data_IF_302458992677
#
_entry.id   IF_302458992677
#
_cell.length_a   1.000
_cell.length_b   1.000
_cell.length_c   1.000
_cell.angle_alpha   90.00
_cell.angle_beta   90.00
_cell.angle_gamma   90.00
#
_symmetry.space_group_name_H-M   'P 1'
#
loop_
_entity.id
_entity.type
_entity.pdbx_description
1 polymer ?
#
# COMPACT_ATOMS: atom_id res chain seq x y z
N UNK A 1 -6.27 -10.78 3.33
CA UNK A 1 -4.80 -10.05 3.65
C UNK A 1 -4.23 -10.87 4.15
N UNK A 2 -4.52 -11.21 5.39
CA UNK A 2 -3.84 -12.24 6.59
C UNK A 2 -2.86 -13.08 5.39
N UNK A 3 -3.64 -13.91 5.12
CA UNK A 3 -2.85 -15.54 4.60
C UNK A 3 -1.83 -15.12 3.21
N UNK A 4 -2.21 -14.02 2.59
CA UNK A 4 -1.16 -13.75 1.18
C UNK A 4 -0.48 -12.79 1.48
N UNK A 5 -0.03 -12.65 3.14
CA UNK A 5 0.89 -11.60 3.82
C UNK A 5 1.17 -11.27 4.79
N UNK A 6 1.59 -12.44 5.58
CA UNK A 6 1.75 -12.98 7.19
C UNK A 6 3.38 -12.86 6.61
N UNK A 7 4.04 -12.07 7.69
CA UNK A 7 5.24 -12.29 7.61
C UNK A 7 6.28 -12.02 9.09
N UNK A 8 6.92 -12.89 9.25
CA UNK A 8 7.61 -12.96 10.38
C UNK A 8 8.99 -12.26 10.37
N UNK A 9 9.46 -12.01 8.78
CA UNK A 9 10.65 -10.81 9.03
C UNK A 9 11.51 -12.10 8.45
N UNK A 10 11.71 -13.59 8.45
CA UNK A 10 12.53 -14.52 8.48
C UNK A 10 11.88 -15.70 7.66
N UNK A 11 12.54 -16.66 7.60
CA UNK A 11 12.07 -17.57 6.24
C UNK A 11 10.82 -18.91 6.71
N UNK A 12 10.65 -18.48 8.04
CA UNK A 12 9.69 -19.32 8.60
C UNK A 12 8.31 -18.89 8.13
N UNK A 13 8.08 -17.50 7.47
CA UNK A 13 7.33 -16.72 6.94
C UNK A 13 7.13 -15.74 6.18
N UNK A 14 8.06 -15.68 5.10
CA UNK A 14 9.32 -14.64 3.88
C UNK A 14 7.94 -13.64 4.10
N UNK A 15 6.32 -13.42 3.85
CA UNK A 15 5.43 -13.03 3.06
C UNK A 15 5.56 -12.72 1.99
N UNK A 16 4.28 -12.36 1.09
CA UNK A 16 4.60 -11.45 -0.11
C UNK A 16 3.83 -12.43 -0.78
N UNK A 17 3.36 -13.92 -0.43
CA UNK A 17 2.31 -14.59 -1.29
C UNK A 17 1.24 -14.70 -1.93
N UNK A 18 0.43 -13.80 -1.95
CA UNK A 18 -0.72 -12.88 -2.38
C UNK A 18 0.04 -12.26 -3.85
N UNK A 19 1.38 -11.58 -4.14
CA UNK A 19 2.00 -11.00 -4.68
C UNK A 19 2.99 -12.54 -5.73
N UNK A 20 3.04 -13.27 -5.29
CA UNK A 20 3.82 -14.37 -5.80
C UNK A 20 2.86 -14.97 -6.28
N UNK A 21 1.37 -14.97 -6.11
CA UNK A 21 0.38 -15.62 -6.61
C UNK A 21 0.03 -14.70 -8.05
N UNK A 22 -0.13 -13.59 -7.87
CA UNK A 22 -0.14 -12.57 -8.70
C UNK A 22 0.97 -13.15 -9.73
N UNK A 23 2.18 -12.95 -9.56
CA UNK A 23 3.41 -13.28 -10.30
C UNK A 23 3.24 -14.15 -11.31
N UNK A 24 2.79 -15.69 -10.53
CA UNK A 24 2.29 -16.63 -11.37
C UNK A 24 1.44 -16.95 -12.35
N UNK A 25 0.87 -16.31 -12.07
CA UNK A 25 -0.50 -16.04 -12.45
C UNK A 25 -0.66 -15.50 -14.07
N UNK A 26 0.50 -14.22 -13.64
CA UNK A 26 1.00 -13.35 -15.05
C UNK A 26 1.84 -13.98 -15.18
N UNK A 27 2.48 -14.88 -15.36
CA UNK A 27 3.55 -15.79 -15.81
C UNK A 27 2.79 -16.69 -16.94
N UNK A 28 2.14 -17.65 -16.02
CA UNK A 28 1.01 -18.86 -17.12
C UNK A 28 -0.01 -18.13 -18.03
N UNK A 29 -0.40 -16.86 -17.83
CA UNK A 29 -0.96 -15.32 -19.09
C UNK A 29 -0.06 -15.72 -20.05
N UNK A 30 1.06 -14.88 -19.39
CA UNK A 30 2.39 -15.12 -20.59
C UNK A 30 2.93 -16.19 -21.45
N UNK A 31 2.76 -17.05 -21.28
CA UNK A 31 3.38 -18.36 -21.34
C UNK A 31 1.50 -19.14 -22.37
N UNK A 32 0.67 -18.62 -22.05
CA UNK A 32 -0.30 -19.62 -22.54
C UNK A 32 -1.30 -18.58 -23.30
N UNK A 33 -1.44 -17.36 -23.55
CA UNK A 33 -2.44 -16.09 -23.56
C UNK A 33 -2.63 -16.25 -25.18
N UNK A 34 -1.24 -16.83 -25.89
CA UNK A 34 -1.90 -16.80 -27.30
C UNK A 34 -2.65 -18.45 -27.87
N UNK A 35 -2.98 -19.00 -27.09
CA UNK A 35 -4.12 -19.84 -27.44
C UNK A 35 -5.30 -19.91 -27.10
N UNK A 36 -5.78 -18.50 -26.38
CA UNK A 36 -6.77 -17.98 -26.47
C UNK A 36 -6.73 -16.82 -27.12
N UNK A 37 -5.94 -16.56 -28.33
CA UNK A 37 -5.68 -15.64 -29.60
C UNK A 37 -5.37 -14.09 -28.76
N UNK A 38 -4.86 -14.24 -28.03
CA UNK A 38 -4.59 -13.12 -26.83
C UNK A 38 -2.94 -13.05 -27.14
N UNK A 39 -2.27 -11.51 -27.14
CA UNK A 39 -1.05 -11.15 -27.87
C UNK A 39 0.15 -10.98 -26.21
N UNK A 40 0.99 -11.95 -25.85
CA UNK A 40 1.25 -12.27 -25.03
C UNK A 40 3.08 -10.76 -24.61
N UNK A 41 2.79 -10.25 -25.76
CA UNK A 41 3.79 -8.94 -25.84
C UNK A 41 2.83 -7.63 -25.43
N UNK A 42 1.62 -7.99 -24.97
CA UNK A 42 0.72 -6.48 -24.87
C UNK A 42 -0.11 -6.47 -24.01
N UNK A 43 0.53 -7.23 -22.84
CA UNK A 43 -0.04 -7.30 -21.45
C UNK A 43 -0.62 -6.30 -20.95
N UNK A 44 -1.28 -5.69 -20.07
CA UNK A 44 -2.15 -4.57 -19.58
C UNK A 44 -2.59 -5.14 -18.02
N UNK A 45 -1.74 -4.65 -17.00
CA UNK A 45 -2.00 -4.74 -15.31
C UNK A 45 -3.06 -3.47 -15.15
N UNK A 46 -4.22 -3.78 -14.76
CA UNK A 46 -5.11 -2.47 -14.19
C UNK A 46 -5.54 -3.20 -13.18
N UNK A 47 -6.08 -1.93 -11.85
CA UNK A 47 -6.86 -2.65 -10.59
C UNK A 47 -7.14 -0.98 -9.72
N UNK A 48 -7.91 -1.22 -9.38
CA UNK A 48 -8.15 0.23 -8.07
C UNK A 48 -6.98 0.08 -7.00
N UNK A 49 -7.21 0.64 -5.91
CA UNK A 49 -6.41 0.80 -5.11
C UNK A 49 -5.45 0.12 -4.34
N UNK A 50 -5.27 -0.99 -3.50
CA UNK A 50 -4.34 -2.04 -3.48
C UNK A 50 -3.93 -2.78 -4.45
N UNK A 51 -4.97 -3.04 -5.62
CA UNK A 51 -4.67 -3.82 -7.19
C UNK A 51 -3.71 -2.81 -8.33
N UNK A 52 -3.84 -1.20 -7.71
CA UNK A 52 -3.25 -0.32 -8.23
C UNK A 52 -1.51 -0.49 -8.17
N UNK A 53 -1.26 -0.44 -6.77
CA UNK A 53 -0.57 -0.63 -5.94
C UNK A 53 0.43 -2.12 -6.40
N UNK A 54 -0.46 -2.84 -6.18
CA UNK A 54 -0.09 -4.43 -6.90
C UNK A 54 0.39 -4.58 -8.59
N UNK A 55 -0.44 -4.09 -9.34
CA UNK A 55 0.05 -3.37 -10.44
C UNK A 55 1.54 -3.03 -10.52
N UNK A 56 1.49 -1.83 -10.21
CA UNK A 56 2.78 -1.32 -9.67
C UNK A 56 3.79 -1.99 -9.30
N UNK A 57 3.88 -2.62 -8.19
CA UNK A 57 4.93 -3.55 -7.96
C UNK A 57 5.43 -4.60 -9.13
N UNK A 58 4.31 -5.25 -9.58
CA UNK A 58 4.71 -6.34 -10.72
C UNK A 58 4.88 -5.47 -11.58
N UNK A 59 5.10 -4.35 -12.22
CA UNK A 59 5.68 -3.62 -12.89
C UNK A 59 6.97 -3.95 -12.75
N UNK A 60 7.87 -3.90 -11.56
CA UNK A 60 8.77 -2.90 -11.61
C UNK A 60 9.67 -4.70 -10.78
N UNK A 61 9.19 -5.34 -10.44
CA UNK A 61 9.55 -6.78 -9.56
C UNK A 61 10.42 -7.67 -10.72
N UNK A 62 11.44 -8.08 -10.14
CA UNK A 62 12.57 -9.08 -11.43
C UNK A 62 12.02 -9.71 -12.20
N UNK A 63 10.82 -10.70 -11.66
CA UNK A 63 10.24 -11.79 -12.04
C UNK A 63 8.98 -11.37 -13.73
N UNK A 64 8.68 -10.11 -13.40
CA UNK A 64 7.39 -9.74 -14.11
C UNK A 64 7.63 -8.05 -15.03
N UNK A 65 8.68 -7.61 -14.16
CA UNK A 65 9.09 -6.14 -15.22
C UNK A 65 9.25 -6.00 -16.74
N UNK A 66 9.72 -7.57 -17.27
CA UNK A 66 10.08 -7.68 -18.70
C UNK A 66 9.03 -8.02 -19.11
N UNK A 67 7.31 -8.85 -18.63
CA UNK A 67 6.51 -9.32 -19.54
C UNK A 67 5.28 -7.80 -19.26
N UNK A 68 5.44 -7.06 -18.37
CA UNK A 68 4.17 -6.22 -17.55
C UNK A 68 4.78 -5.12 -19.31
N UNK A 69 4.06 -4.86 -19.91
CA UNK A 69 3.88 -4.14 -20.98
C UNK A 69 3.05 -2.35 -20.72
N UNK A 70 2.12 -2.68 -20.04
CA UNK A 70 0.88 -1.65 -19.66
C UNK A 70 0.55 -1.49 -17.83
N UNK A 71 0.15 -0.80 -17.43
CA UNK A 71 -0.76 -0.12 -16.12
C UNK A 71 -1.10 0.88 -16.52
N UNK A 72 -2.61 0.26 -15.90
CA UNK A 72 -4.10 1.58 -15.48
C UNK A 72 -4.11 1.26 -13.99
N UNK A 73 -3.47 2.51 -13.47
CA UNK A 73 -3.65 2.39 -11.51
C UNK A 73 -4.40 3.35 -11.54
N UNK A 74 -5.18 2.92 -10.60
CA UNK A 74 -6.66 3.47 -10.43
C UNK A 74 -6.72 3.93 -9.05
N UNK A 75 -6.91 5.16 -8.07
CA UNK A 75 -6.69 5.27 -6.79
C UNK A 75 -5.67 4.69 -5.88
N UNK A 76 -4.13 4.51 -6.63
CA UNK A 76 -3.60 3.71 -5.62
C UNK A 76 -2.29 3.67 -6.47
N UNK A 77 -0.88 3.26 -6.06
CA UNK A 77 0.57 3.27 -6.44
C UNK A 77 1.00 2.36 -5.81
N UNK A 78 2.15 1.86 -6.38
CA UNK A 78 3.70 1.09 -5.30
C UNK A 78 4.48 2.14 -4.63
N UNK A 79 4.42 3.75 -4.72
CA UNK A 79 4.85 4.28 -4.05
C UNK A 79 3.89 4.80 -2.59
N UNK A 80 2.28 4.22 -3.03
CA UNK A 80 2.20 5.01 -1.57
C UNK A 80 2.98 4.28 -0.13
N UNK A 81 2.42 4.59 0.92
CA UNK A 81 3.53 4.32 2.00
C UNK A 81 2.68 3.48 2.74
N UNK A 82 1.71 2.51 2.61
CA UNK A 82 0.95 1.59 2.18
C UNK A 82 0.85 0.20 1.75
N UNK A 83 1.79 0.58 0.52
CA UNK A 83 1.43 -0.13 -0.89
C UNK A 83 2.94 -1.06 -0.27
N UNK A 84 3.89 -1.19 0.29
CA UNK A 84 5.26 -1.68 0.66
C UNK A 84 5.76 -1.36 2.08
N UNK A 85 5.81 -2.51 3.10
CA UNK A 85 6.62 -2.70 4.33
C UNK A 85 7.63 -2.31 4.21
N UNK A 86 8.81 -1.92 4.48
CA UNK A 86 9.52 -1.54 4.47
C UNK A 86 10.38 -2.16 5.50
N UNK A 87 9.92 -1.89 6.63
CA UNK A 87 10.52 -2.37 8.05
C UNK A 87 10.26 -3.68 8.31
N UNK A 88 10.95 -4.32 8.04
CA UNK A 88 11.15 -5.64 8.88
C UNK A 88 10.77 -6.00 9.94
N UNK A 89 11.14 -5.36 10.97
CA UNK A 89 10.50 -4.84 12.64
C UNK A 89 9.19 -5.13 12.82
N UNK A 90 8.28 -3.81 11.80
CA UNK A 90 6.41 -3.55 11.66
C UNK A 90 6.13 -5.06 11.48
N UNK A 91 6.76 -5.39 10.05
CA UNK A 91 6.10 -6.83 9.90
C UNK A 91 6.11 -7.87 10.50
N UNK A 92 7.35 -8.43 11.31
CA UNK A 92 7.42 -9.63 12.50
C UNK A 92 6.37 -9.16 13.56
N UNK A 93 6.96 -7.44 14.30
CA UNK A 93 5.55 -7.38 15.14
C UNK A 93 4.49 -7.18 14.81
N UNK A 94 4.07 -6.95 13.66
CA UNK A 94 2.81 -7.22 13.99
C UNK A 94 2.20 -9.14 13.55
N UNK A 95 2.91 -9.85 13.11
CA UNK A 95 2.78 -10.91 13.68
C UNK A 95 2.87 -11.93 14.75
N UNK A 96 3.36 -11.46 15.61
CA UNK A 96 3.70 -11.36 16.92
C UNK A 96 2.31 -11.15 17.79
N UNK A 97 2.34 -9.81 17.63
CA UNK A 97 1.17 -9.25 18.31
C UNK A 97 -0.08 -10.06 17.67
N UNK A 98 -0.65 -10.60 16.54
CA UNK A 98 -1.71 -11.14 16.22
C UNK A 98 -1.52 -12.78 16.49
N UNK A 99 -1.07 -12.91 16.62
CA UNK A 99 -0.37 -14.27 17.56
C UNK A 99 -1.02 -14.41 18.69
N UNK A 100 0.04 -13.00 19.16
CA UNK A 100 -0.55 -13.47 20.78
C UNK A 100 -2.39 -13.30 20.86
N UNK A 101 -3.34 -12.86 20.11
CA UNK A 101 -4.60 -12.15 20.79
C UNK A 101 -4.88 -13.42 20.11
N UNK A 102 -4.33 -14.57 19.03
CA UNK A 102 -5.19 -15.63 18.88
C UNK A 102 -4.44 -17.08 19.99
N UNK A 103 -3.52 -16.39 21.03
CA UNK A 103 -3.21 -17.38 22.48
C UNK A 103 -1.93 -18.11 21.48
N UNK A 104 -1.64 -17.88 20.34
CA UNK A 104 -0.11 -18.19 19.87
C UNK A 104 0.90 -18.38 20.56
N UNK A 105 1.53 -19.27 20.54
CA UNK A 105 2.96 -18.96 20.92
C UNK A 105 4.42 -17.67 20.30
N UNK A 106 5.12 -17.21 20.79
CA UNK A 106 5.38 -16.00 20.18
C UNK A 106 7.41 -15.93 20.69
N UNK A 107 7.50 -17.40 21.40
CA UNK A 107 9.24 -17.27 21.64
C UNK A 107 9.77 -17.61 20.66
N UNK A 108 9.42 -17.97 19.07
CA UNK A 108 10.10 -18.06 18.18
C UNK A 108 8.75 -17.78 16.82
N UNK A 109 9.63 -17.54 15.68
CA UNK A 109 8.97 -16.82 14.38
C UNK A 109 8.16 -18.70 13.98
N UNK A 110 9.05 -19.51 14.15
CA UNK A 110 8.57 -21.02 14.03
C UNK A 110 7.83 -21.60 15.07
N UNK A 111 7.35 -21.22 15.94
CA UNK A 111 6.27 -21.74 16.92
C UNK A 111 4.97 -20.88 16.48
N UNK A 112 5.78 -20.06 16.36
CA UNK A 112 4.48 -18.66 15.92
C UNK A 112 3.34 -19.01 14.95
N UNK A 113 4.25 -19.16 13.74
CA UNK A 113 3.86 -20.19 12.51
C UNK A 113 3.06 -21.23 12.54
N UNK A 114 3.86 -22.30 13.02
CA UNK A 114 3.00 -23.72 13.32
C UNK A 114 2.02 -23.58 14.47
N UNK A 115 1.91 -22.68 15.37
CA UNK A 115 0.47 -22.54 15.68
C UNK A 115 -0.32 -21.73 14.94
N UNK A 116 -0.43 -20.70 14.69
CA UNK A 116 -1.29 -20.59 13.13
C UNK A 116 -1.79 -21.27 12.42
N UNK A 117 -1.23 -22.34 11.72
CA UNK A 117 -1.07 -23.23 10.65
C UNK A 117 -1.87 -24.58 11.02
N UNK A 118 -1.62 -24.99 12.47
CA UNK A 118 -2.19 -26.05 12.75
C UNK A 118 -3.04 -25.96 13.90
N UNK A 119 -2.85 -24.80 14.95
CA UNK A 119 -3.41 -24.70 16.11
C UNK A 119 -5.11 -23.81 15.62
N UNK A 120 -4.97 -23.14 14.79
CA UNK A 120 -6.07 -22.32 14.43
C UNK A 120 -7.09 -22.45 13.07
N UNK A 121 -8.15 -23.11 12.86
CA UNK A 121 -9.15 -22.51 11.97
C UNK A 121 -8.76 -21.46 11.22
N UNK A 122 -9.43 -21.60 9.56
CA UNK A 122 -9.46 -20.59 8.83
C UNK A 122 -10.22 -19.54 9.35
N UNK A 123 -11.46 -20.12 10.03
CA UNK A 123 -12.39 -18.84 10.67
C UNK A 123 -11.92 -18.11 11.82
N UNK A 124 -11.03 -18.42 12.87
CA UNK A 124 -10.39 -18.05 13.95
C UNK A 124 -9.74 -16.89 13.23
N UNK A 125 -8.53 -17.20 12.14
CA UNK A 125 -7.40 -16.79 11.52
C UNK A 125 -8.28 -15.46 10.20
N UNK A 126 -9.46 -15.47 10.15
CA UNK A 126 -10.19 -14.54 9.12
C UNK A 126 -11.13 -13.60 9.79
N UNK A 127 -11.70 -13.88 11.14
CA UNK A 127 -12.36 -13.36 11.46
C UNK A 127 -12.20 -12.67 12.72
N UNK A 128 -10.61 -12.84 13.38
CA UNK A 128 -10.01 -11.95 14.30
C UNK A 128 -9.82 -10.30 13.86
N UNK A 129 -10.60 -9.69 14.81
CA UNK A 129 -10.49 -8.18 14.74
C UNK A 129 -8.96 -7.98 15.13
N UNK A 130 -8.42 -7.08 14.14
CA UNK A 130 -6.94 -6.73 14.41
C UNK A 130 -6.48 -5.35 13.81
N UNK A 131 -6.47 -4.02 14.36
CA UNK A 131 -6.01 -3.43 14.22
C UNK A 131 -4.45 -2.67 14.21
N UNK A 132 -4.27 -2.41 13.14
CA UNK A 132 -2.46 -2.07 13.02
C UNK A 132 -1.76 -1.37 13.94
N UNK A 133 -0.99 -1.41 14.73
CA UNK A 133 -0.44 -0.21 15.33
C UNK A 133 0.45 1.18 14.59
N UNK A 134 0.76 0.35 13.53
CA UNK A 134 1.39 1.17 12.84
C UNK A 134 1.58 1.22 11.37
N UNK A 135 1.15 2.21 10.78
CA UNK A 135 0.69 1.93 9.46
C UNK A 135 -1.06 1.83 9.13
N UNK A 136 -1.25 2.40 7.57
CA UNK A 136 -2.60 1.74 7.28
C UNK A 136 -3.10 0.26 7.72
N UNK A 137 -2.96 -0.52 7.08
CA UNK A 137 -2.86 -2.15 6.65
C UNK A 137 -1.77 -2.56 7.78
N UNK A 138 -2.55 -3.97 8.50
CA UNK A 138 -1.39 -4.51 9.12
C UNK A 138 -0.73 -5.76 8.37
N UNK A 139 -1.44 -5.82 7.04
CA UNK A 139 -0.77 -6.58 5.95
C UNK A 139 -0.43 -6.33 4.80
N UNK A 140 0.46 -6.45 4.17
CA UNK A 140 0.60 -5.84 2.20
C UNK A 140 1.84 -6.62 2.36
N UNK A 141 2.03 -6.17 0.89
CA UNK A 141 3.82 -6.69 0.02
C UNK A 141 4.53 -5.96 1.07
N UNK A 142 5.50 -6.81 1.39
CA UNK A 142 7.11 -6.88 2.66
C UNK A 142 7.97 -6.54 1.42
N UNK A 143 9.30 -5.63 1.65
CA UNK A 143 10.06 -5.76 1.17
C UNK A 143 11.06 -6.80 1.63
N UNK A 144 11.85 -7.58 0.61
CA UNK A 144 12.52 -9.22 1.01
C UNK A 144 13.61 -9.04 1.94
N UNK A 145 13.80 -9.46 2.99
CA UNK A 145 14.74 -9.68 3.25
C UNK A 145 15.91 -10.46 3.13
N UNK A 146 17.10 -10.76 3.23
CA UNK A 146 18.26 -11.11 3.23
C UNK A 146 18.06 -12.77 4.37
N UNK A 147 16.87 -13.49 3.85
CA UNK A 147 17.50 -14.74 4.19
C UNK A 147 17.64 -15.69 3.55
N UNK A 148 17.83 -17.48 3.92
CA UNK A 148 17.50 -18.33 3.16
C UNK A 148 16.58 -18.97 3.69
N UNK A 149 15.43 -19.12 2.03
CA UNK A 149 14.34 -20.22 2.18
C UNK A 149 15.06 -21.45 1.63
N UNK A 150 14.66 -22.67 2.53
CA UNK A 150 15.07 -23.86 2.12
C UNK A 150 14.87 -24.45 0.55
N UNK A 151 15.97 -25.04 0.21
CA UNK A 151 15.52 -25.68 -1.33
C UNK A 151 14.75 -26.59 -1.66
N UNK A 152 13.62 -25.99 -1.13
CA UNK A 152 12.50 -27.29 -0.80
C UNK A 152 11.46 -26.93 -2.11
N UNK A 153 11.22 -28.05 -3.01
CA UNK A 153 10.26 -27.86 -4.34
C UNK A 153 8.67 -28.03 -4.29
N UNK A 154 8.44 -27.37 -3.29
CA UNK A 154 7.04 -27.11 -2.65
C UNK A 154 5.89 -26.75 -3.80
N UNK A 155 6.78 -26.53 -5.31
CA UNK A 155 6.15 -26.10 -6.60
C UNK A 155 7.19 -26.88 -7.35
N UNK A 156 7.15 -27.90 -8.35
CA UNK A 156 7.71 -28.32 -9.50
C UNK A 156 8.39 -26.92 -10.14
N UNK A 157 9.65 -26.98 -10.45
CA UNK A 157 10.27 -25.71 -11.05
C UNK A 157 10.58 -24.60 -9.87
N UNK A 158 10.26 -24.43 -8.85
CA UNK A 158 10.44 -23.07 -8.17
C UNK A 158 11.91 -23.85 -7.88
N UNK A 159 13.10 -22.75 -7.09
CA UNK A 159 14.09 -22.52 -7.08
C UNK A 159 14.04 -21.27 -6.18
N UNK A 160 14.79 -21.23 -4.85
CA UNK A 160 14.94 -20.62 -3.79
C UNK A 160 14.32 -19.18 -4.43
N UNK A 161 15.17 -18.57 -5.59
CA UNK A 161 15.07 -17.22 -5.90
C UNK A 161 13.84 -17.06 -6.05
N UNK A 162 13.33 -18.09 -6.83
CA UNK A 162 11.14 -17.96 -7.13
C UNK A 162 10.61 -17.60 -6.12
N UNK A 163 11.20 -17.23 -4.51
CA UNK A 163 10.51 -16.83 -3.52
C UNK A 163 10.91 -15.74 -3.04
N UNK A 164 11.66 -14.46 -4.03
CA UNK A 164 11.94 -13.17 -3.77
C UNK A 164 11.23 -12.55 -4.18
N UNK A 165 9.96 -11.63 -4.00
CA UNK A 165 9.31 -10.85 -4.88
C UNK A 165 10.30 -9.74 -4.84
N UNK A 166 10.57 -8.76 -4.49
CA UNK A 166 11.54 -7.07 -4.48
C UNK A 166 12.80 -7.40 -3.73
N UNK A 167 13.73 -6.99 -3.89
CA UNK A 167 15.00 -6.89 -3.18
C UNK A 167 15.16 -5.97 -3.14
N UNK A 168 14.65 -4.38 -3.37
CA UNK A 168 14.32 -2.80 -3.40
C UNK A 168 13.05 -2.03 -3.32
N UNK A 169 12.80 -1.09 -2.70
CA UNK A 169 12.19 -0.19 -2.68
C UNK A 169 11.29 0.28 -4.17
N UNK A 170 9.93 0.38 -4.47
CA UNK A 170 9.49 0.44 -5.77
C UNK A 170 10.08 1.95 -6.45
N UNK A 171 10.32 3.13 -5.12
CA UNK A 171 10.74 4.53 -5.41
C UNK A 171 12.13 4.09 -5.87
N UNK A 172 12.69 3.46 -5.25
CA UNK A 172 14.47 3.06 -6.40
C UNK A 172 14.49 2.78 -7.32
N UNK A 173 13.52 0.91 -7.68
CA UNK A 173 13.99 0.89 -9.22
C UNK A 173 12.79 1.33 -10.20
N UNK A 174 12.22 2.23 -9.96
CA UNK A 174 11.25 3.17 -10.76
C UNK A 174 12.47 4.72 -10.76
N UNK A 175 13.20 4.89 -10.39
CA UNK A 175 14.17 5.76 -10.17
C UNK A 175 15.29 5.60 -11.32
N UNK A 176 15.86 4.12 -10.76
CA UNK A 176 16.61 3.60 -11.87
C UNK A 176 16.16 2.55 -13.15
N UNK A 177 15.01 3.19 -13.68
CA UNK A 177 14.68 2.74 -14.77
C UNK A 177 14.34 1.10 -14.52
N UNK A 178 14.58 0.16 -13.64
CA UNK A 178 14.30 -1.25 -13.34
C UNK A 178 12.94 -1.29 -14.23
N UNK A 179 12.57 -1.06 -15.25
CA UNK A 179 10.97 -1.81 -15.74
C UNK A 179 10.99 -1.70 -16.90
N UNK A 180 10.30 -2.42 -17.55
CA UNK A 180 10.09 -2.44 -19.33
C UNK A 180 10.01 -1.35 -20.10
N UNK A 181 11.30 -1.02 -20.79
CA UNK A 181 11.58 0.23 -21.60
C UNK A 181 10.25 0.90 -22.03
N UNK A 182 9.46 0.34 -22.84
CA UNK A 182 8.41 0.39 -23.51
C UNK A 182 7.11 0.69 -22.51
N UNK A 183 6.96 0.76 -21.64
CA UNK A 183 5.58 0.64 -20.60
C UNK A 183 5.02 1.90 -20.97
N UNK A 184 3.78 1.58 -20.56
CA UNK A 184 2.67 2.45 -20.81
C UNK A 184 2.41 2.97 -19.32
N UNK A 185 2.18 3.73 -18.84
CA UNK A 185 1.27 4.05 -17.65
C UNK A 185 0.48 4.68 -17.77
N UNK A 186 -0.70 4.67 -17.18
CA UNK A 186 -1.89 5.44 -17.43
C UNK A 186 -2.37 5.31 -15.08
N UNK A 187 -2.88 6.39 -15.24
CA UNK A 187 -3.00 6.77 -13.61
C UNK A 187 -4.16 7.61 -13.09
N UNK A 188 -4.82 7.74 -12.38
CA UNK A 188 -5.50 8.41 -12.24
C UNK A 188 -6.43 8.44 -10.73
N UNK A 189 -7.09 9.53 -9.67
CA UNK A 189 -7.48 9.37 -8.53
C UNK A 189 -8.75 10.53 -8.62
N UNK A 190 -9.67 10.38 -7.88
CA UNK A 190 -11.26 10.85 -7.54
C UNK A 190 -11.01 12.00 -6.48
N UNK A 191 -11.86 12.82 -6.21
CA UNK A 191 -12.04 14.24 -5.81
C UNK A 191 -12.05 13.95 -4.52
N UNK A 192 -12.99 12.44 -3.89
CA UNK A 192 -12.97 12.97 -2.71
C UNK A 192 -12.35 11.17 -2.09
N UNK A 193 -10.95 10.52 -2.67
CA UNK A 193 -10.86 9.09 -2.30
C UNK A 193 -10.76 8.96 -0.92
N UNK A 194 -10.78 10.10 0.31
CA UNK A 194 -10.51 9.75 1.78
C UNK A 194 -12.44 9.84 2.04
N UNK A 195 -13.18 10.03 1.55
CA UNK A 195 -14.39 10.13 1.80
C UNK A 195 -15.32 9.06 3.35
N UNK A 196 -14.46 7.87 2.15
CA UNK A 196 -14.96 6.89 3.24
C UNK A 196 -14.58 6.57 4.57
N UNK A 197 -13.54 7.01 5.12
CA UNK A 197 -12.67 7.21 6.31
C UNK A 197 -13.98 7.96 6.77
N UNK A 198 -14.84 8.93 6.51
CA UNK A 198 -15.81 9.82 7.20
C UNK A 198 -17.22 8.90 7.17
N UNK A 199 -17.56 8.65 6.23
CA UNK A 199 -18.67 7.48 6.05
C UNK A 199 -18.52 6.31 6.76
N UNK A 200 -18.05 5.65 7.13
CA UNK A 200 -17.70 4.12 8.04
C UNK A 200 -17.40 4.45 9.45
N UNK A 201 -16.86 5.57 10.15
CA UNK A 201 -16.89 6.17 11.11
C UNK A 201 -18.68 6.16 12.12
N UNK A 202 -18.38 5.29 12.81
CA UNK A 202 -19.73 4.91 13.59
C UNK A 202 -20.13 6.33 14.68
N UNK A 203 -19.07 7.07 14.95
CA UNK A 203 -18.71 8.36 15.59
C UNK A 203 -19.09 9.08 15.21
N UNK A 204 -18.94 9.68 13.87
CA UNK A 204 -19.67 10.80 13.10
C UNK A 204 -20.85 10.33 12.15
N UNK A 205 -21.18 8.91 12.06
CA UNK A 205 -22.82 8.57 11.89
C UNK A 205 -23.76 9.12 13.02
N UNK A 206 -23.08 8.81 13.88
CA UNK A 206 -24.01 9.24 15.00
C UNK A 206 -24.34 10.70 15.27
N UNK A 207 -23.73 11.64 14.56
CA UNK A 207 -23.49 13.24 14.65
C UNK A 207 -23.81 13.34 13.05
N UNK A 208 -24.32 12.77 12.53
CA UNK A 208 -24.81 13.36 10.71
C UNK A 208 -23.51 13.51 10.10
N UNK A 209 -22.53 13.15 10.05
CA UNK A 209 -21.29 13.18 9.79
C UNK A 209 -20.75 14.53 9.78
N UNK A 210 -21.07 14.99 10.31
CA UNK A 210 -20.06 16.39 11.12
C UNK A 210 -18.85 16.37 11.37
N UNK A 211 -17.74 16.90 10.71
CA UNK A 211 -16.30 16.51 11.15
C UNK A 211 -16.22 18.60 11.63
N UNK A 212 -16.05 18.46 13.12
CA UNK A 212 -15.36 19.93 13.57
C UNK A 212 -13.95 19.79 13.73
N UNK A 213 -13.26 21.14 14.22
CA UNK A 213 -11.92 20.83 14.47
C UNK A 213 -11.42 20.65 15.14
N UNK A 214 -11.77 20.19 16.55
CA UNK A 214 -12.19 19.16 17.43
C UNK A 214 -11.27 17.82 17.06
N UNK A 215 -12.11 17.35 16.70
CA UNK A 215 -12.04 15.76 15.84
C UNK A 215 -10.80 16.05 14.45
N UNK A 216 -11.10 17.13 13.98
CA UNK A 216 -9.86 17.11 12.75
C UNK A 216 -8.53 17.20 13.43
N UNK A 217 -8.66 18.37 14.81
CA UNK A 217 -7.16 18.21 15.40
C UNK A 217 -6.66 17.09 16.19
N UNK A 218 -7.46 16.41 16.84
CA UNK A 218 -7.52 14.41 17.44
C UNK A 218 -6.81 13.71 16.12
N UNK A 219 -7.80 13.80 15.33
CA UNK A 219 -7.21 13.04 13.81
C UNK A 219 -5.87 13.53 12.85
N UNK A 220 -5.54 14.50 13.21
CA UNK A 220 -4.17 15.05 12.56
C UNK A 220 -3.00 14.22 14.13
N UNK A 221 -3.27 14.88 14.84
CA UNK A 221 -2.46 14.37 16.38
C UNK A 221 -2.34 12.97 16.10
N UNK A 222 -3.01 12.06 15.85
CA UNK A 222 -3.09 10.18 15.90
C UNK A 222 -2.35 9.74 14.33
N UNK A 223 -2.34 10.62 13.44
CA UNK A 223 -1.98 10.29 12.09
C UNK A 223 -0.21 10.77 12.79
N UNK A 224 -0.07 12.01 13.09
CA UNK A 224 1.32 11.91 13.68
C UNK A 224 2.07 11.25 14.76
N UNK A 225 1.22 10.55 15.44
CA UNK A 225 1.79 9.40 15.86
C UNK A 225 1.98 8.25 15.38
N UNK A 226 0.91 7.66 14.54
CA UNK A 226 0.85 6.25 13.70
C UNK A 226 1.99 5.98 12.99
N UNK A 227 2.92 7.52 12.40
CA UNK A 227 3.75 7.54 11.06
C UNK A 227 5.54 8.26 12.04
N UNK A 228 4.99 7.88 13.54
CA UNK A 228 6.18 7.91 14.25
C UNK A 228 7.29 9.25 13.67
N UNK A 229 6.79 10.43 13.74
CA UNK A 229 7.76 11.41 13.19
C UNK A 229 8.32 12.14 14.40
N UNK A 230 9.45 11.29 14.80
CA UNK A 230 10.32 11.43 16.16
C UNK A 230 10.96 12.85 15.90
N UNK A 231 11.43 13.80 15.20
CA UNK A 231 11.88 14.63 15.34
C UNK A 231 11.39 16.07 15.58
N UNK A 232 10.26 16.22 15.32
CA UNK A 232 9.34 17.16 15.88
C UNK A 232 7.67 16.68 15.70
N UNK A 233 7.30 16.24 16.39
CA UNK A 233 5.93 15.86 16.16
C UNK A 233 4.69 17.13 16.54
N UNK A 234 5.29 18.18 16.83
CA UNK A 234 4.72 19.10 17.37
C UNK A 234 4.52 20.03 16.09
N UNK A 235 5.48 20.20 15.95
CA UNK A 235 6.20 21.08 14.11
C UNK A 235 4.93 20.46 12.79
N UNK A 236 5.32 19.24 12.90
CA UNK A 236 4.58 18.36 12.18
C UNK A 236 2.75 18.45 12.38
N UNK A 237 2.62 18.69 13.28
CA UNK A 237 1.38 18.62 13.95
C UNK A 237 0.60 20.13 13.16
N UNK A 238 1.50 21.22 13.61
CA UNK A 238 1.34 22.51 13.38
C UNK A 238 1.11 22.66 11.67
N UNK A 239 2.04 22.15 11.29
CA UNK A 239 2.37 22.44 9.51
C UNK A 239 0.60 21.70 8.84
N UNK A 240 0.76 20.29 9.43
CA UNK A 240 -0.76 19.73 8.51
C UNK A 240 -1.98 20.33 9.04
N UNK A 241 -1.62 20.91 10.22
CA UNK A 241 -3.15 21.81 10.56
C UNK A 241 -3.38 23.11 9.67
N UNK A 242 -2.22 23.90 9.65
CA UNK A 242 -1.65 25.00 8.98
C UNK A 242 -2.33 24.95 7.45
N UNK A 243 -1.56 24.03 7.21
CA UNK A 243 -1.73 23.82 5.02
C UNK A 243 -3.38 23.22 4.87
N UNK A 244 -3.64 22.38 6.26
CA UNK A 244 -5.20 22.11 5.87
C UNK A 244 -6.65 22.53 6.26
N UNK A 245 -6.29 24.11 7.01
CA UNK A 245 -7.40 24.64 7.43
C UNK A 245 -8.01 25.68 6.08
N UNK A 246 -9.17 25.29 5.64
CA UNK A 246 -9.27 26.57 4.70
C UNK A 246 -9.38 28.30 5.55
N UNK A 247 -8.64 28.92 5.46
CA UNK A 247 -8.11 30.15 6.29
C UNK A 247 -9.49 31.45 5.69
N UNK A 248 -9.89 31.38 5.05
CA UNK A 248 -10.78 32.15 5.01
C UNK A 248 -12.45 31.96 5.60
N UNK A 249 -12.91 30.75 6.05
CA UNK A 249 -13.77 30.25 7.04
C UNK A 249 -13.13 29.02 8.10
N UNK A 250 -12.55 29.46 8.90
CA UNK A 250 -11.72 27.97 9.81
C UNK A 250 -12.64 27.31 10.30
N UNK A 251 -13.95 27.90 10.67
CA UNK A 251 -14.83 27.10 11.73
C UNK A 251 -16.18 26.86 10.65
N UNK A 252 -16.18 26.70 9.73
CA UNK A 252 -17.37 25.84 8.49
C UNK A 252 -16.97 24.55 8.52
N UNK A 253 -18.10 23.95 9.20
CA UNK A 253 -17.78 22.89 9.49
C UNK A 253 -17.78 21.87 7.99
N UNK A 254 -17.94 22.23 6.52
CA UNK A 254 -18.30 21.50 5.57
C UNK A 254 -16.72 21.86 5.06
N UNK A 255 -16.11 22.93 5.19
CA UNK A 255 -14.89 23.22 4.51
C UNK A 255 -13.63 22.19 5.72
N UNK A 256 -14.21 21.94 6.93
CA UNK A 256 -13.00 21.39 7.91
C UNK A 256 -13.48 20.06 7.49
N UNK A 257 -14.37 19.26 7.10
CA UNK A 257 -14.63 18.04 6.64
C UNK A 257 -14.29 17.76 5.28
N UNK A 258 -14.09 18.56 4.52
CA UNK A 258 -13.16 18.58 2.90
C UNK A 258 -11.82 18.48 3.16
N UNK A 259 -11.47 19.35 3.66
CA UNK A 259 -9.86 19.41 4.76
C UNK A 259 -9.68 17.73 5.37
N UNK A 260 -10.27 17.61 5.82
CA UNK A 260 -10.02 16.39 6.64
C UNK A 260 -10.03 15.42 5.72
N UNK A 261 -11.04 15.32 4.48
CA UNK A 261 -10.53 14.12 3.46
C UNK A 261 -9.38 14.70 2.86
N UNK A 262 -9.28 15.60 2.03
CA UNK A 262 -7.97 16.01 1.43
C UNK A 262 -6.24 15.78 2.46
N UNK A 263 -6.57 15.45 3.62
CA UNK A 263 -5.26 15.56 4.35
C UNK A 263 -4.97 13.77 4.75
N UNK A 264 -6.06 13.57 4.24
CA UNK A 264 -5.87 11.33 4.00
C UNK A 264 -5.12 11.28 2.80
N UNK A 265 -5.70 12.65 1.79
CA UNK A 265 -4.94 11.88 0.38
C UNK A 265 -3.57 12.36 -0.03
N UNK A 266 -3.21 13.24 0.81
CA UNK A 266 -1.87 13.96 0.40
C UNK A 266 -1.95 15.02 -0.19
N UNK A 267 -2.91 16.07 -0.34
CA UNK A 267 -3.22 17.17 -1.43
C UNK A 267 -2.39 18.41 -0.93
N UNK A 268 -1.52 18.33 -0.80
CA UNK A 268 -0.46 19.73 -0.60
C UNK A 268 -0.37 20.98 -1.67
N UNK A 269 -0.29 22.00 -1.36
CA UNK A 269 0.20 23.16 -2.49
C UNK A 269 1.08 23.17 -3.03
N UNK A 270 1.28 23.39 -3.94
CA UNK A 270 2.53 23.05 -5.07
C UNK A 270 4.00 23.71 -4.75
N UNK A 271 4.00 24.03 -3.79
CA UNK A 271 5.11 25.36 -3.61
C UNK A 271 6.00 24.94 -2.13
N UNK A 272 6.14 23.74 -1.76
CA UNK A 272 7.45 23.61 -0.79
C UNK A 272 8.38 22.61 -0.99
N UNK A 273 9.27 22.56 -1.67
CA UNK A 273 10.40 21.60 -1.53
C UNK A 273 10.57 20.87 -0.25
N UNK A 274 10.39 19.74 -0.33
CA UNK A 274 10.56 18.54 0.19
C UNK A 274 10.01 18.67 1.75
N UNK A 275 8.45 18.71 1.84
CA UNK A 275 7.77 18.67 3.06
C UNK A 275 6.42 17.67 2.90
N UNK A 276 6.62 16.12 3.97
CA UNK A 276 5.75 15.92 4.99
C UNK A 276 4.34 15.15 4.07
N UNK A 277 4.45 13.83 3.38
CA UNK A 277 4.01 13.41 2.94
C UNK A 277 2.23 12.98 4.00
N UNK A 278 1.29 13.45 3.95
CA UNK A 278 0.54 13.02 4.74
C UNK A 278 -0.52 12.32 3.62
N UNK A 279 0.01 11.02 3.75
CA UNK A 279 -0.16 9.72 3.04
C UNK A 279 -1.67 9.07 2.97
N UNK A 280 -2.77 8.88 2.39
CA UNK A 280 -3.11 7.64 2.10
C UNK A 280 -3.49 6.81 0.58
N UNK A 281 -3.12 8.37 0.12
CA UNK A 281 -3.88 8.02 -2.09
C UNK A 281 -2.77 8.22 -2.45
N UNK A 282 -1.96 9.45 -2.55
CA UNK A 282 -1.02 10.14 -3.47
C UNK A 282 0.33 10.45 -2.96
N UNK A 283 0.97 9.06 -3.32
CA UNK A 283 2.50 9.67 -3.21
C UNK A 283 3.09 10.25 -4.54
N UNK A 284 3.29 11.29 -4.58
CA UNK A 284 3.96 12.14 -5.86
C UNK A 284 3.66 11.70 -7.55
N UNK A 285 2.70 11.54 -7.90
CA UNK A 285 2.67 10.67 -9.28
C UNK A 285 3.63 11.97 -10.06
N UNK A 286 4.30 12.91 -9.88
CA UNK A 286 5.15 13.36 -10.55
C UNK A 286 6.75 12.82 -10.07
N UNK A 287 6.80 11.70 -9.18
CA UNK A 287 8.02 11.60 -8.96
C UNK A 287 8.23 10.18 -9.93
N UNK A 288 7.24 9.48 -10.37
CA UNK A 288 6.82 8.56 -11.43
C UNK A 288 7.58 9.77 -12.90
N UNK A 289 8.69 8.96 -13.39
CA UNK A 289 9.31 9.80 -14.40
C UNK A 289 8.70 10.45 -15.32
N UNK A 290 8.65 11.43 -15.90
CA UNK A 290 7.68 12.00 -16.42
C UNK A 290 7.51 11.05 -17.96
N UNK A 291 8.18 10.80 -18.33
CA UNK A 291 8.01 9.62 -19.50
C UNK A 291 7.33 8.73 -19.55
N UNK A 292 6.26 8.30 -18.37
CA UNK A 292 5.37 7.82 -18.24
C UNK A 292 4.11 8.10 -18.01
N UNK A 293 3.85 9.28 -17.57
CA UNK A 293 2.41 9.64 -17.40
C UNK A 293 2.78 10.42 -19.01
N UNK A 294 1.72 9.95 -19.64
CA UNK A 294 0.98 10.20 -21.00
C UNK A 294 -0.13 10.35 -20.92
N UNK A 295 -0.91 11.10 -19.84
CA UNK A 295 -1.82 11.71 -20.18
C UNK A 295 -2.36 13.12 -18.94
N UNK A 296 -2.25 14.06 -19.90
CA UNK A 296 -2.52 15.75 -19.80
C UNK A 296 -4.02 15.55 -19.36
N UNK A 297 -4.43 15.68 -18.37
CA UNK A 297 -5.76 16.39 -18.27
C UNK A 297 -6.40 17.62 -18.46
N UNK A 298 -6.56 17.95 -19.66
CA UNK A 298 -6.88 19.13 -20.42
C UNK A 298 -8.00 19.44 -19.11
N UNK A 299 -8.04 20.52 -18.83
CA UNK A 299 -9.37 20.97 -17.88
C UNK A 299 -10.54 21.05 -19.41
N UNK A 300 -11.62 20.08 -19.22
CA UNK A 300 -12.47 20.65 -20.25
C UNK A 300 -13.91 21.31 -19.45
N UNK A 301 -13.69 22.35 -20.08
CA UNK A 301 -14.63 23.28 -19.30
C UNK A 301 -15.86 22.70 -19.43
N UNK A 302 -16.86 23.13 -18.34
CA UNK A 302 -18.37 22.94 -17.92
C UNK A 302 -19.02 23.73 -18.85
N UNK A 303 -19.97 22.99 -19.53
CA UNK A 303 -20.87 23.98 -20.59
C UNK A 303 -22.42 24.03 -19.91
#
# INVERSE_FOLDING_TARGET
>A
MLKGFLSTGDANSPGNYGMLDQAMALRWVYDNIEFFNGDRRSITLFGPDAGAASAGLLMVAPRTRDIVTRVIAQSGSALSDWALIVDRYRAQNTSRVYGQILGCSIESSWKLVNCLKQGRSFFELGNAEFQPQVGLFPWGPVLDGNFSVPDEHWYEGWQQIDWHFLDHTAEYLVRNKKFNRGLSYMSGVTTQEASTLVYQNDSLANRGYIVDNHFFDQKVKELVLRYNYTLNPIGIYNAIKYMYTHWPDPNNTDFVRDRYIDTRVGRGRKNVGKSVPATLVAVEQKDVPATLVAVEQKDVPAT
#
